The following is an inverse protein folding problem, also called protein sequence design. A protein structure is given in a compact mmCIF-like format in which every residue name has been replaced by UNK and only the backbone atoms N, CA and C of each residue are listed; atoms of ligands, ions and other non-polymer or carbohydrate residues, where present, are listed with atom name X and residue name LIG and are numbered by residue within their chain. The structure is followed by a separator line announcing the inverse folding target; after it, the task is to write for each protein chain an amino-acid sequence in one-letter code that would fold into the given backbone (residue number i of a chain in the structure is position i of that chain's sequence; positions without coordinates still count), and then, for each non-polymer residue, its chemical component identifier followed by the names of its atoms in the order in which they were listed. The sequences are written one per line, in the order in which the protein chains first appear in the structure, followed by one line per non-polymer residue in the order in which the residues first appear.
data_IF_390984932722
#
_entry.id   IF_390984932722
#
_cell.length_a   1.000
_cell.length_b   1.000
_cell.length_c   1.000
_cell.angle_alpha   90.00
_cell.angle_beta   90.00
_cell.angle_gamma   90.00
#
_symmetry.space_group_name_H-M   'P 1'
#
loop_
_entity.id
_entity.type
_entity.pdbx_description
1 polymer ?
#
# COMPACT_ATOMS: atom_id res chain seq x y z
N UNK A 1 -22.53 -9.56 1.77
CA UNK A 1 -21.38 -9.43 2.56
C UNK A 1 -21.21 -7.86 2.69
N UNK A 2 -21.18 -7.34 4.16
CA UNK A 2 -21.47 -5.74 3.93
C UNK A 2 -20.32 -5.40 4.52
N UNK A 3 -19.14 -4.71 3.71
CA UNK A 3 -17.58 -4.55 3.62
C UNK A 3 -17.57 -3.47 4.85
N UNK A 4 -18.46 -2.41 4.81
CA UNK A 4 -18.20 -1.61 6.06
C UNK A 4 -18.58 -1.71 7.43
N UNK A 5 -19.12 -2.72 7.52
CA UNK A 5 -19.56 -3.66 8.89
C UNK A 5 -18.39 -4.40 9.46
N UNK A 6 -17.20 -5.23 8.59
CA UNK A 6 -16.78 -5.94 8.47
C UNK A 6 -15.46 -5.46 8.55
N UNK A 7 -15.57 -4.37 7.87
CA UNK A 7 -14.48 -3.25 8.08
C UNK A 7 -14.31 -2.72 9.30
N UNK A 8 -15.36 -2.57 9.64
CA UNK A 8 -15.08 -1.29 11.04
C UNK A 8 -15.08 -2.61 12.56
N UNK A 9 -15.97 -4.20 12.28
CA UNK A 9 -15.50 -5.03 13.03
C UNK A 9 -14.09 -5.33 13.33
N UNK A 10 -13.29 -5.78 11.96
CA UNK A 10 -11.78 -5.82 12.48
C UNK A 10 -10.48 -4.85 12.75
N UNK A 11 -11.23 -3.51 12.54
CA UNK A 11 -10.65 -2.44 12.95
C UNK A 11 -10.65 -2.34 14.48
N UNK A 12 -12.00 -2.52 15.37
CA UNK A 12 -12.18 -2.56 16.75
C UNK A 12 -11.24 -3.55 17.38
N UNK A 13 -11.60 -5.15 16.93
CA UNK A 13 -10.78 -6.19 16.97
C UNK A 13 -9.06 -5.86 17.06
N UNK A 14 -8.04 -5.51 16.47
CA UNK A 14 -6.43 -4.73 15.90
C UNK A 14 -6.72 -3.84 17.01
N UNK A 15 -7.53 -2.78 17.23
CA UNK A 15 -7.61 -1.55 18.49
C UNK A 15 -7.56 -2.00 20.18
N UNK A 16 -8.35 -3.21 20.01
CA UNK A 16 -8.63 -4.27 21.40
C UNK A 16 -6.96 -4.55 21.40
N UNK A 17 -6.57 -5.84 20.73
CA UNK A 17 -5.36 -6.44 20.50
C UNK A 17 -4.05 -5.55 20.80
N UNK A 18 -3.97 -4.57 20.19
CA UNK A 18 -3.39 -3.33 20.18
C UNK A 18 -3.12 -2.87 21.73
N UNK A 19 -4.59 -2.52 22.31
CA UNK A 19 -4.44 -2.17 23.35
C UNK A 19 -3.80 -3.09 24.55
N UNK A 20 -4.37 -4.15 24.84
CA UNK A 20 -3.85 -5.34 25.11
C UNK A 20 -2.54 -5.70 25.51
N UNK A 21 -1.90 -5.79 24.03
CA UNK A 21 -0.64 -5.67 23.94
C UNK A 21 0.49 -4.65 24.52
N UNK A 22 -0.17 -3.37 24.47
CA UNK A 22 0.46 -1.97 24.76
C UNK A 22 0.59 -2.02 26.69
N UNK A 23 -0.61 -2.44 27.01
CA UNK A 23 -0.48 -2.64 28.69
C UNK A 23 1.05 -3.31 29.21
N UNK A 24 1.76 -4.60 28.63
CA UNK A 24 2.82 -5.34 29.45
C UNK A 24 3.95 -4.41 28.57
N UNK A 25 4.27 -3.56 27.03
CA UNK A 25 5.03 -2.27 27.17
C UNK A 25 5.14 -1.16 28.01
N UNK A 26 3.92 -1.05 28.68
CA UNK A 26 3.71 0.19 29.02
C UNK A 26 4.17 -0.10 30.72
N UNK A 27 3.60 -1.44 30.85
CA UNK A 27 4.51 -1.63 32.68
C UNK A 27 6.24 -1.77 32.15
N UNK A 28 6.56 -2.73 31.42
CA UNK A 28 8.25 -2.51 31.02
C UNK A 28 8.69 -1.25 31.24
N UNK A 29 8.30 -0.23 30.46
CA UNK A 29 8.47 1.21 30.22
C UNK A 29 9.04 1.70 31.24
N UNK A 30 7.74 1.92 32.00
CA UNK A 30 7.75 2.61 34.02
C UNK A 30 8.75 1.60 34.66
N UNK A 31 8.95 0.45 34.67
CA UNK A 31 10.34 -0.50 35.56
C UNK A 31 11.58 -0.04 34.58
N UNK A 32 11.67 0.09 33.42
CA UNK A 32 12.55 0.77 33.15
C UNK A 32 13.37 1.61 33.17
N UNK A 33 12.30 2.75 33.70
CA UNK A 33 12.43 3.94 33.99
C UNK A 33 12.61 5.10 33.13
N UNK A 34 11.60 4.37 31.71
CA UNK A 34 12.10 5.29 30.75
C UNK A 34 11.05 6.03 30.60
N UNK A 35 11.44 7.54 29.82
CA UNK A 35 10.55 8.61 29.80
C UNK A 35 8.98 7.94 29.70
N UNK A 36 7.45 8.68 30.13
CA UNK A 36 6.56 8.27 29.52
C UNK A 36 5.72 8.27 28.34
N UNK A 37 5.94 9.02 27.48
CA UNK A 37 5.73 8.77 26.11
C UNK A 37 6.36 8.22 24.98
N UNK A 38 6.98 7.16 25.58
CA UNK A 38 8.13 6.09 24.74
C UNK A 38 6.76 5.46 24.57
N UNK A 39 6.21 4.58 25.31
CA UNK A 39 5.15 3.66 24.96
C UNK A 39 4.12 4.05 24.01
N UNK A 40 3.80 5.60 23.86
CA UNK A 40 3.11 6.21 22.60
C UNK A 40 3.86 6.16 21.08
N UNK A 41 4.95 5.74 21.20
CA UNK A 41 6.00 5.17 20.10
C UNK A 41 5.81 3.92 19.34
N UNK A 42 5.09 3.40 20.48
CA UNK A 42 4.94 1.37 20.00
C UNK A 42 3.35 1.37 19.37
N UNK A 43 2.54 2.64 19.64
CA UNK A 43 1.49 2.66 18.50
C UNK A 43 1.54 3.17 17.19
N UNK A 44 2.82 3.91 16.82
CA UNK A 44 3.22 4.02 16.12
C UNK A 44 3.46 2.62 14.37
N UNK A 45 4.43 1.94 14.94
CA UNK A 45 4.54 0.32 14.18
C UNK A 45 2.64 -0.39 13.91
N UNK A 46 2.15 -0.28 15.03
CA UNK A 46 0.95 -0.93 14.77
C UNK A 46 -0.26 -0.34 14.08
N UNK A 47 -0.72 1.16 14.41
CA UNK A 47 -1.33 1.70 13.55
C UNK A 47 -1.04 2.00 11.81
N UNK A 48 0.49 2.48 12.24
CA UNK A 48 0.83 2.85 10.83
C UNK A 48 0.41 1.71 9.32
N UNK A 49 0.75 0.76 9.39
CA UNK A 49 0.37 -0.17 8.59
C UNK A 49 -1.47 -0.47 8.19
N UNK A 50 -1.75 0.10 9.50
CA UNK A 50 -3.73 0.12 9.17
C UNK A 50 -4.04 1.17 8.58
N UNK A 51 -3.26 2.74 8.76
CA UNK A 51 -3.90 3.70 8.31
C UNK A 51 -3.20 3.71 7.00
N UNK A 52 -2.28 3.23 6.67
CA UNK A 52 -0.93 3.06 5.23
C UNK A 52 -2.36 2.17 3.97
N UNK A 53 -3.20 1.02 5.02
CA UNK A 53 -3.39 0.48 3.87
C UNK A 53 -4.77 0.99 3.90
N UNK A 54 -5.55 1.99 4.66
CA UNK A 54 -7.15 2.57 4.42
C UNK A 54 -6.72 3.45 3.65
N UNK A 55 -5.73 4.38 3.42
CA UNK A 55 -5.16 5.55 2.45
C UNK A 55 -4.89 4.83 1.15
N UNK A 56 -3.94 3.95 0.72
CA UNK A 56 -4.02 2.91 0.05
C UNK A 56 -4.96 2.90 -0.95
N UNK A 57 -6.17 1.94 0.01
CA UNK A 57 -7.35 1.57 -0.60
C UNK A 57 -8.38 2.84 -0.96
N UNK A 58 -8.14 3.81 0.17
CA UNK A 58 -9.04 5.38 -1.09
C UNK A 58 -8.63 5.99 -1.41
N UNK A 59 -7.00 6.03 -1.83
CA UNK A 59 -6.26 6.78 -3.04
C UNK A 59 -6.93 5.89 -4.70
N UNK A 60 -7.38 6.56 -5.25
CA UNK A 60 -8.25 6.27 -6.67
C UNK A 60 -6.38 5.88 -6.94
N UNK A 61 -6.47 4.40 -7.96
CA UNK A 61 -5.40 4.27 -8.45
C UNK A 61 -4.69 5.72 -9.47
N UNK A 62 -3.86 5.80 -9.83
CA UNK A 62 -3.39 6.84 -11.02
C UNK A 62 -3.86 6.04 -12.00
N UNK A 63 -3.88 6.66 -13.47
CA UNK A 63 -4.09 6.11 -14.37
C UNK A 63 -2.54 5.64 -15.21
N UNK A 64 -2.39 4.54 -15.09
CA UNK A 64 -1.31 3.92 -15.93
C UNK A 64 -1.28 4.20 -17.11
N UNK A 65 -0.44 4.46 -18.21
CA UNK A 65 -0.81 4.52 -19.25
C UNK A 65 -0.65 3.58 -19.61
N UNK A 66 -1.66 3.29 -20.76
CA UNK A 66 -2.23 2.30 -22.05
C UNK A 66 -1.20 1.07 -21.93
N UNK A 67 -1.19 -0.13 -21.57
CA UNK A 67 0.11 -0.50 -22.12
C UNK A 67 0.34 -0.71 -23.18
N UNK A 68 1.74 -0.57 -23.78
CA UNK A 68 1.48 -0.81 -24.89
C UNK A 68 1.08 -1.96 -26.08
N UNK A 69 0.73 -2.24 -26.95
CA UNK A 69 -0.17 -3.20 -27.19
C UNK A 69 0.98 -4.23 -27.93
N UNK A 70 0.44 -5.60 -27.49
CA UNK A 70 1.41 -6.26 -27.76
C UNK A 70 1.42 -7.40 -29.23
N UNK A 71 2.19 -6.02 -29.81
CA UNK A 71 2.17 -5.84 -31.60
C UNK A 71 2.74 -7.79 -31.46
N UNK A 72 2.05 -8.58 -32.19
CA UNK A 72 2.30 -9.88 -32.84
C UNK A 72 3.38 -9.60 -33.34
N UNK A 73 4.88 -10.47 -33.62
CA UNK A 73 6.41 -10.00 -34.29
C UNK A 73 5.89 -10.01 -35.80
N UNK A 74 5.45 -10.75 -35.92
CA UNK A 74 5.22 -10.46 -37.54
C UNK A 74 4.72 -8.70 -38.18
N UNK A 75 3.06 -8.52 -37.05
CA UNK A 75 3.43 -7.18 -37.44
C UNK A 75 4.30 -5.79 -36.76
N UNK A 76 5.15 -5.96 -35.94
CA UNK A 76 6.18 -5.84 -35.44
C UNK A 76 7.21 -5.55 -36.59
N UNK A 77 7.52 -6.68 -37.40
CA UNK A 77 8.04 -6.42 -38.61
C UNK A 77 8.05 -5.29 -40.08
N UNK A 78 6.77 -5.24 -39.89
CA UNK A 78 6.09 -5.11 -40.83
C UNK A 78 6.28 -3.18 -40.58
N UNK A 79 5.63 -2.97 -39.41
CA UNK A 79 5.78 -1.63 -39.13
C UNK A 79 7.79 -1.07 -39.29
N UNK A 80 8.88 -2.09 -38.71
CA UNK A 80 9.94 -1.22 -38.58
C UNK A 80 10.49 -1.47 -40.57
N UNK A 81 9.53 -2.42 -41.22
CA UNK A 81 10.08 -2.17 -42.65
C UNK A 81 9.16 -0.96 -43.35
N UNK A 82 8.57 -0.66 -42.88
CA UNK A 82 7.57 0.68 -43.52
C UNK A 82 7.96 2.31 -42.86
N UNK A 83 8.74 1.85 -41.16
CA UNK A 83 9.43 3.15 -41.04
C UNK A 83 10.95 3.25 -42.20
N UNK A 84 11.67 2.36 -42.63
CA UNK A 84 12.98 1.94 -43.12
C UNK A 84 12.55 2.61 -44.60
N UNK A 85 11.53 2.41 -45.18
CA UNK A 85 10.81 2.96 -46.62
C UNK A 85 10.55 4.38 -46.28
N UNK A 86 10.23 4.41 -44.93
CA UNK A 86 9.89 6.01 -45.35
C UNK A 86 11.29 6.97 -45.28
N UNK A 87 12.42 6.77 -44.34
CA UNK A 87 13.21 7.55 -44.13
C UNK A 87 14.29 7.27 -44.89
N UNK A 88 14.19 6.16 -46.13
CA UNK A 88 14.85 6.31 -47.33
C UNK A 88 14.49 6.87 -48.90
N UNK A 89 13.24 7.61 -48.64
CA UNK A 89 12.49 7.69 -49.53
C UNK A 89 12.79 9.62 -49.01
N UNK A 90 13.34 10.20 -48.14
CA UNK A 90 14.26 11.75 -47.99
C UNK A 90 15.62 11.67 -47.99
#
# INVERSE_FOLDING_TARGET
MDLGTDLAHSLLIHLAITALLLWPAHRLVVRAGLPRPWPLWLVLPLLGPVIFLYLLAKTPWPALPARAPKLHPRERLKRERATQTATASE
#
